data_IF_033077833785
#
_entry.id   IF_033077833785
#
_cell.length_a   1.000
_cell.length_b   1.000
_cell.length_c   1.000
_cell.angle_alpha   90.00
_cell.angle_beta   90.00
_cell.angle_gamma   90.00
#
_symmetry.space_group_name_H-M   'P 1'
#
loop_
_entity.id
_entity.type
_entity.pdbx_description
1 polymer ?
#
# COMPACT_ATOMS: atom_id res chain seq x y z
N UNK A 1 9.61 22.08 -11.49
CA UNK A 1 11.17 21.21 -11.66
C UNK A 1 10.91 19.99 -11.97
N UNK A 2 10.96 19.18 -13.08
CA UNK A 2 11.35 17.74 -12.91
C UNK A 2 12.68 17.54 -12.76
N UNK A 3 12.86 17.07 -11.80
CA UNK A 3 14.53 16.62 -11.26
C UNK A 3 14.65 15.27 -12.18
N UNK A 4 15.86 15.15 -13.02
CA UNK A 4 16.59 14.38 -13.27
C UNK A 4 17.30 13.44 -12.13
N UNK A 5 16.91 11.89 -12.09
CA UNK A 5 17.50 11.06 -11.29
C UNK A 5 19.08 10.94 -11.58
N UNK A 6 19.95 10.90 -10.66
CA UNK A 6 21.55 10.79 -10.64
C UNK A 6 21.61 8.99 -11.01
N UNK A 7 22.73 8.75 -12.06
CA UNK A 7 22.99 7.49 -11.91
C UNK A 7 23.88 6.68 -11.33
N UNK A 8 23.53 6.31 -9.83
CA UNK A 8 24.99 5.46 -9.28
C UNK A 8 24.02 4.75 -8.20
N UNK A 9 24.38 3.42 -8.26
CA UNK A 9 23.01 2.21 -7.65
C UNK A 9 22.74 2.56 -6.07
N UNK A 10 23.75 2.93 -5.03
CA UNK A 10 22.83 3.59 -4.01
C UNK A 10 22.12 5.10 -3.97
N UNK A 11 22.18 5.76 -4.94
CA UNK A 11 21.09 6.56 -5.12
C UNK A 11 19.70 6.00 -5.34
N UNK A 12 19.93 5.19 -6.22
CA UNK A 12 18.68 4.19 -7.14
C UNK A 12 17.97 3.60 -6.09
N UNK A 13 18.26 3.22 -5.16
CA UNK A 13 17.69 3.07 -3.92
C UNK A 13 17.00 3.49 -2.67
N UNK A 14 17.78 4.89 -3.10
CA UNK A 14 17.38 5.59 -1.88
C UNK A 14 16.13 6.76 -2.50
N UNK A 15 16.31 6.37 -4.06
CA UNK A 15 15.36 7.17 -4.46
C UNK A 15 14.03 6.38 -4.78
N UNK A 16 14.20 4.88 -5.27
CA UNK A 16 12.92 4.27 -5.19
C UNK A 16 12.29 4.44 -3.64
N UNK A 17 13.17 4.25 -2.75
CA UNK A 17 12.35 4.03 -1.35
C UNK A 17 11.45 5.70 -1.18
N UNK A 18 12.60 6.92 -1.83
CA UNK A 18 11.74 8.11 -2.40
C UNK A 18 9.94 8.19 -2.48
N UNK A 19 10.72 7.35 -4.26
CA UNK A 19 9.29 7.45 -5.01
C UNK A 19 8.11 6.35 -4.39
N UNK A 20 8.69 5.29 -3.28
CA UNK A 20 7.66 4.59 -2.92
C UNK A 20 6.96 5.37 -1.84
N UNK A 21 7.88 6.11 -1.07
CA UNK A 21 7.00 6.99 0.09
C UNK A 21 5.97 8.34 -0.50
N UNK A 22 6.45 8.50 -1.46
CA UNK A 22 5.47 9.52 -2.25
C UNK A 22 4.21 9.16 -3.27
N UNK A 23 4.61 7.55 -3.31
CA UNK A 23 3.70 6.88 -3.78
C UNK A 23 2.52 6.52 -2.97
N UNK A 24 3.17 6.25 -1.78
CA UNK A 24 2.35 5.94 -0.36
C UNK A 24 1.24 6.78 0.21
N UNK A 25 1.79 8.03 -0.06
CA UNK A 25 1.31 9.65 0.42
C UNK A 25 0.04 9.85 -0.61
N UNK A 26 0.56 9.64 -1.64
CA UNK A 26 -0.17 10.20 -2.92
C UNK A 26 -1.93 8.64 -2.83
N UNK A 27 -1.28 8.11 -2.78
CA UNK A 27 -2.14 6.85 -2.27
C UNK A 27 -2.79 6.77 -1.11
N UNK A 28 -2.78 7.16 0.22
CA UNK A 28 -3.44 7.72 1.47
C UNK A 28 -4.41 8.80 0.81
N UNK A 29 -3.82 9.83 0.43
CA UNK A 29 -5.22 10.33 -0.28
C UNK A 29 -6.26 9.87 -0.81
N UNK A 30 -6.63 8.93 -1.38
CA UNK A 30 -6.91 7.87 -2.07
C UNK A 30 -8.18 7.06 -1.50
N UNK A 31 -7.35 6.47 -0.63
CA UNK A 31 -7.69 5.33 -0.40
C UNK A 31 -8.48 5.13 0.72
N UNK A 32 -9.28 6.24 1.23
CA UNK A 32 -10.60 6.51 2.27
C UNK A 32 -11.42 6.60 1.86
N UNK A 33 -11.74 5.97 0.29
CA UNK A 33 -12.99 5.76 -0.08
C UNK A 33 -12.96 4.25 -1.20
N UNK A 34 -13.26 3.72 -1.21
CA UNK A 34 -14.15 2.82 -2.12
C UNK A 34 -13.45 2.79 -3.38
N UNK A 35 -12.86 2.83 -4.37
CA UNK A 35 -12.81 2.46 -5.82
C UNK A 35 -13.43 1.96 -6.25
N UNK A 36 -13.25 2.09 -7.42
CA UNK A 36 -13.83 1.64 -8.63
C UNK A 36 -12.81 0.49 -9.21
N UNK A 37 -12.72 -0.63 -8.22
CA UNK A 37 -11.28 -1.36 -9.01
C UNK A 37 -12.09 -2.28 -10.23
N UNK A 38 -11.15 -3.00 -11.11
CA UNK A 38 -11.55 -3.54 -11.90
C UNK A 38 -11.69 -5.18 -11.71
N UNK A 39 -10.78 -5.35 -10.87
CA UNK A 39 -10.62 -6.75 -10.12
C UNK A 39 -9.98 -6.36 -8.46
N UNK A 40 -10.34 -7.38 -7.72
CA UNK A 40 -9.49 -7.78 -6.28
C UNK A 40 -8.03 -7.86 -6.13
N UNK A 41 -6.97 -7.68 -7.10
CA UNK A 41 -5.79 -7.75 -7.73
C UNK A 41 -5.10 -5.99 -6.61
N UNK A 42 -6.09 -5.14 -7.77
CA UNK A 42 -5.92 -3.87 -7.45
C UNK A 42 -6.56 -3.33 -6.13
N UNK A 43 -7.60 -3.73 -5.66
CA UNK A 43 -7.89 -3.83 -4.48
C UNK A 43 -6.72 -3.72 -3.12
N UNK A 44 -6.16 -5.11 -3.71
CA UNK A 44 -5.11 -5.46 -2.67
C UNK A 44 -3.79 -4.92 -2.74
N UNK A 45 -3.45 -4.74 -3.72
CA UNK A 45 -2.36 -3.50 -3.92
C UNK A 45 -2.59 -2.08 -3.30
N UNK A 46 -3.89 -1.83 -3.57
CA UNK A 46 -3.79 -0.41 -2.44
C UNK A 46 -3.80 -0.76 -0.93
N UNK A 47 -4.49 -1.76 -0.67
CA UNK A 47 -3.97 -2.44 0.92
C UNK A 47 -2.59 -2.37 1.11
N UNK A 48 -1.98 -3.00 0.74
CA UNK A 48 -0.26 -3.32 0.93
C UNK A 48 0.00 -1.63 0.69
N UNK A 49 -0.21 -0.69 0.19
CA UNK A 49 0.30 0.58 0.10
C UNK A 49 0.05 0.94 1.41
N UNK A 50 -1.55 0.80 1.77
CA UNK A 50 -2.15 1.60 2.75
C UNK A 50 -1.77 0.64 4.03
N UNK A 51 -1.29 -0.42 3.84
CA UNK A 51 -0.64 -0.93 5.44
C UNK A 51 1.05 -0.59 5.44
N UNK A 52 1.69 -0.32 4.11
CA UNK A 52 2.94 0.68 4.20
C UNK A 52 3.06 1.39 4.71
N UNK A 53 1.99 2.59 4.27
CA UNK A 53 1.81 3.74 4.55
C UNK A 53 1.83 4.17 6.07
N UNK A 54 0.28 3.01 6.75
CA UNK A 54 0.82 3.34 8.00
C UNK A 54 1.15 3.07 9.33
N UNK A 55 2.03 1.97 8.93
CA UNK A 55 3.18 1.08 9.59
C UNK A 55 4.37 1.30 9.31
N UNK A 56 5.11 1.47 9.60
CA UNK A 56 6.39 1.45 9.42
C UNK A 56 7.75 0.40 9.92
N UNK A 57 6.17 -0.48 10.66
CA UNK A 57 7.48 -1.96 10.40
C UNK A 57 6.63 -2.83 9.57
N UNK A 58 5.89 -2.91 8.79
CA UNK A 58 5.91 -3.50 7.55
C UNK A 58 6.41 -2.61 5.92
N UNK A 59 7.77 -4.03 5.85
CA UNK A 59 8.06 -3.51 4.14
C UNK A 59 7.08 -3.87 3.53
N UNK A 60 7.34 -4.30 1.86
CA UNK A 60 6.30 -4.30 1.30
C UNK A 60 6.19 -6.03 1.29
N UNK A 61 7.35 -6.55 1.23
CA UNK A 61 7.09 -7.87 1.53
C UNK A 61 6.74 -8.69 2.63
N UNK A 62 6.70 -7.85 3.71
CA UNK A 62 6.07 -8.63 4.75
C UNK A 62 4.05 -8.25 4.81
N UNK A 63 4.17 -6.77 3.85
CA UNK A 63 2.73 -6.16 3.98
C UNK A 63 2.20 -6.92 2.66
N UNK A 64 2.67 -7.40 1.71
CA UNK A 64 2.42 -8.66 0.68
C UNK A 64 1.69 -9.64 1.33
N UNK A 65 2.70 -10.65 2.18
CA UNK A 65 2.44 -11.18 2.70
C UNK A 65 1.53 -11.76 3.48
N UNK A 66 1.27 -10.37 4.25
CA UNK A 66 0.10 -10.65 5.25
C UNK A 66 -1.14 -10.43 5.06
N UNK A 67 -1.41 -9.21 4.09
CA UNK A 67 -2.73 -8.91 2.99
C UNK A 67 -3.10 -10.35 2.52
N UNK A 68 -2.11 -11.10 1.50
CA UNK A 68 -2.37 -12.16 0.62
C UNK A 68 -3.03 -13.39 1.65
N UNK A 69 -2.59 -13.15 2.60
CA UNK A 69 -2.82 -14.49 3.60
C UNK A 69 -3.93 -14.12 4.51
N UNK A 70 -4.60 -12.75 4.22
CA UNK A 70 -6.37 -12.38 5.22
C UNK A 70 -7.00 -12.66 4.51
N UNK A 71 -7.93 -14.04 4.64
CA UNK A 71 -9.00 -13.90 4.20
C UNK A 71 -10.44 -13.17 4.10
N UNK A 72 -10.21 -11.87 5.27
CA UNK A 72 -11.14 -10.88 5.60
C UNK A 72 -10.91 -9.64 4.68
N UNK A 73 -9.73 -9.44 3.73
CA UNK A 73 -9.64 -9.04 2.44
C UNK A 73 -10.41 -9.13 1.36
N UNK A 74 -10.93 -10.44 1.04
CA UNK A 74 -11.80 -10.36 0.30
C UNK A 74 -12.84 -10.33 0.81
N UNK A 75 -13.42 -9.85 1.85
CA UNK A 75 -14.59 -10.02 2.62
C UNK A 75 -15.16 -8.36 2.03
N UNK A 76 -14.04 -8.21 2.78
CA UNK A 76 -14.19 -6.66 2.34
C UNK A 76 -13.92 -5.33 1.50
N UNK A 77 -13.68 -6.36 -0.01
CA UNK A 77 -13.73 -6.37 -1.10
C UNK A 77 -14.87 -6.59 -1.61
N UNK A 78 -15.40 -7.62 -0.82
CA UNK A 78 -17.05 -7.58 -1.62
C UNK A 78 -18.30 -6.56 -0.56
N UNK A 79 -17.65 -6.08 0.60
CA UNK A 79 -18.34 -5.18 1.11
C UNK A 79 -18.10 -3.57 0.66
N UNK A 80 -17.16 -3.49 -0.28
CA UNK A 80 -16.99 -2.16 -0.51
C UNK A 80 -16.02 -1.20 0.32
N UNK A 81 -15.15 -1.91 1.76
CA UNK A 81 -14.74 -0.80 2.38
C UNK A 81 -13.66 -0.90 1.98
N UNK A 82 -13.05 0.83 1.94
CA UNK A 82 -12.25 1.56 1.74
C UNK A 82 -10.62 1.11 1.92
N UNK A 83 -9.82 1.10 1.35
CA UNK A 83 -8.24 0.40 1.37
C UNK A 83 -8.01 0.78 2.74
N UNK A 84 -7.92 2.09 3.00
CA UNK A 84 -7.57 2.52 4.32
C UNK A 84 -8.05 1.65 5.79
N UNK A 85 -9.50 1.55 5.61
CA UNK A 85 -10.62 1.02 6.61
C UNK A 85 -9.78 -0.56 7.05
N UNK A 86 -9.43 -1.20 5.96
CA UNK A 86 -8.95 -2.49 6.24
C UNK A 86 -7.23 -2.75 6.86
N UNK A 87 -7.05 -1.29 5.95
CA UNK A 87 -4.98 -1.39 6.69
C UNK A 87 -4.89 -1.26 8.07
N UNK A 88 -5.72 -0.78 8.57
CA UNK A 88 -6.30 -0.45 9.73
C UNK A 88 -6.47 -2.20 10.79
N UNK A 89 -7.06 -3.08 10.07
CA UNK A 89 -7.35 -3.93 10.83
C UNK A 89 -5.49 -4.93 10.78
N UNK A 90 -4.85 -4.84 10.05
CA UNK A 90 -3.13 -5.14 10.15
C UNK A 90 -2.49 -4.42 11.37
N UNK A 91 -3.09 -3.35 12.42
CA UNK A 91 -2.77 -3.02 13.55
C UNK A 91 -3.08 -4.09 14.69
N UNK A 92 -4.11 -4.67 14.66
CA UNK A 92 -4.22 -5.40 15.60
C UNK A 92 -4.06 -7.24 15.37
N UNK A 93 -2.94 -7.35 14.43
CA UNK A 93 -1.89 -8.68 14.46
C UNK A 93 -0.76 -8.74 14.44
N UNK A 94 -0.40 -9.59 15.36
CA UNK A 94 1.11 -9.42 15.68
C UNK A 94 1.48 -10.47 14.52
#
# INVERSE_FOLDING_TARGET
>A
LIQKCPENEDVKEFYDKICFIQNVYEVESTCHEFKDYNNIEEYIEDVILCVVAYFSYYDEERARKAVNSADFVKEAYENKWAASEVAWDFVILP
#
